data_IF_683319458031
#
_entry.id   IF_683319458031
#
_cell.length_a   1.000
_cell.length_b   1.000
_cell.length_c   1.000
_cell.angle_alpha   90.00
_cell.angle_beta   90.00
_cell.angle_gamma   90.00
#
_symmetry.space_group_name_H-M   'P 1'
#
loop_
_entity.id
_entity.type
_entity.pdbx_description
1 polymer ?
#
# COMPACT_ATOMS: atom_id res chain seq x y z
N UNK A 1 2.89 20.22 7.31
CA UNK A 1 4.29 19.25 6.87
C UNK A 1 3.78 18.04 6.56
N UNK A 2 3.43 17.72 5.30
CA UNK A 2 2.39 17.09 4.34
C UNK A 2 2.50 15.87 4.68
N UNK A 3 1.19 15.32 5.10
CA UNK A 3 0.73 13.49 5.30
C UNK A 3 1.68 12.69 4.43
N UNK A 4 1.89 13.53 3.41
CA UNK A 4 2.72 12.94 2.56
C UNK A 4 3.85 12.33 2.57
N UNK A 5 4.62 13.31 2.80
CA UNK A 5 6.17 13.27 3.42
C UNK A 5 6.58 12.21 4.27
N UNK A 6 5.69 12.50 5.36
CA UNK A 6 5.64 11.57 7.19
C UNK A 6 5.37 9.95 6.67
N UNK A 7 4.73 9.82 6.11
CA UNK A 7 4.20 8.20 5.33
C UNK A 7 5.65 8.03 4.60
N UNK A 8 5.83 8.36 3.85
CA UNK A 8 7.34 8.56 3.15
C UNK A 8 8.50 8.16 3.62
N UNK A 9 9.05 8.73 4.69
CA UNK A 9 9.74 8.96 5.89
C UNK A 9 9.71 7.58 6.87
N UNK A 10 8.31 7.28 7.12
CA UNK A 10 7.82 6.20 8.33
C UNK A 10 7.94 5.20 7.54
N UNK A 11 7.83 5.09 6.35
CA UNK A 11 8.03 3.63 5.39
C UNK A 11 9.40 3.17 5.56
N UNK A 12 10.51 4.34 5.02
CA UNK A 12 11.89 4.03 5.08
C UNK A 12 12.27 3.76 6.19
N UNK A 13 11.70 4.12 6.83
CA UNK A 13 12.52 3.97 8.47
C UNK A 13 11.89 2.89 8.70
N UNK A 14 10.71 1.86 8.36
CA UNK A 14 10.56 0.96 8.93
C UNK A 14 10.64 -0.43 7.93
N UNK A 15 11.33 -0.11 6.43
CA UNK A 15 12.23 -0.86 6.00
C UNK A 15 13.99 -0.40 6.59
N UNK A 16 14.37 0.31 6.88
CA UNK A 16 15.72 0.40 7.25
C UNK A 16 15.95 -0.33 8.89
N UNK A 17 14.75 -0.27 9.74
CA UNK A 17 14.55 -0.95 10.77
C UNK A 17 14.49 -2.42 10.55
N UNK A 18 13.66 -3.25 9.15
CA UNK A 18 13.34 -4.34 9.10
C UNK A 18 14.43 -4.81 8.52
N UNK A 19 15.11 -4.09 8.14
CA UNK A 19 16.79 -4.64 7.27
C UNK A 19 18.29 -4.52 8.19
N UNK A 20 17.70 -3.99 9.54
CA UNK A 20 18.95 -3.84 10.25
C UNK A 20 18.51 -5.22 11.60
N UNK A 21 17.01 -5.20 11.96
CA UNK A 21 16.53 -6.49 12.23
C UNK A 21 17.20 -7.61 11.88
N UNK A 22 16.37 -7.74 10.47
CA UNK A 22 16.72 -9.36 9.84
C UNK A 22 18.23 -9.56 9.47
N UNK A 23 19.15 -7.90 9.52
CA UNK A 23 20.49 -8.35 9.54
C UNK A 23 21.04 -8.88 10.47
N UNK A 24 20.70 -8.72 12.20
CA UNK A 24 21.22 -9.02 13.30
C UNK A 24 20.80 -10.45 13.32
N UNK A 25 19.71 -10.80 12.94
CA UNK A 25 18.80 -12.80 12.76
C UNK A 25 19.70 -13.41 11.75
N UNK A 26 20.35 -12.77 11.14
CA UNK A 26 21.33 -13.36 9.93
C UNK A 26 22.83 -13.42 10.22
N UNK A 27 23.93 -12.55 11.32
CA UNK A 27 24.69 -12.61 11.79
C UNK A 27 25.24 -14.29 12.94
N UNK A 28 23.42 -13.98 13.33
CA UNK A 28 23.50 -15.27 14.35
C UNK A 28 23.27 -16.94 14.29
N UNK A 29 22.55 -16.48 12.64
CA UNK A 29 22.34 -17.56 11.70
C UNK A 29 23.27 -18.26 11.22
N UNK A 30 24.63 -17.46 11.15
CA UNK A 30 25.82 -17.66 10.05
C UNK A 30 26.60 -18.27 11.30
N UNK A 31 26.86 -17.54 12.41
CA UNK A 31 27.59 -18.44 13.76
C UNK A 31 26.76 -19.55 13.43
N UNK A 32 25.98 -19.91 13.63
CA UNK A 32 25.70 -21.21 14.28
C UNK A 32 25.83 -22.26 13.12
N UNK A 33 26.17 -21.68 11.97
CA UNK A 33 26.31 -22.98 10.68
C UNK A 33 28.07 -22.82 10.51
N UNK A 34 28.89 -22.22 11.17
CA UNK A 34 30.20 -22.50 11.68
C UNK A 34 30.45 -23.50 12.62
N UNK A 35 29.49 -23.65 13.50
CA UNK A 35 29.63 -24.62 14.65
C UNK A 35 28.90 -25.84 14.40
N UNK A 36 28.21 -25.94 13.16
CA UNK A 36 27.21 -27.08 12.25
C UNK A 36 28.24 -27.53 11.81
N UNK A 37 29.46 -27.06 11.02
CA UNK A 37 30.20 -27.65 10.11
C UNK A 37 30.92 -28.49 10.84
N UNK A 38 31.42 -27.84 11.88
CA UNK A 38 32.29 -28.61 13.30
C UNK A 38 31.56 -30.36 13.62
N UNK A 39 30.67 -29.65 14.07
CA UNK A 39 29.45 -30.76 14.78
C UNK A 39 29.20 -31.97 13.46
N UNK A 40 28.89 -32.16 12.61
CA UNK A 40 28.29 -32.95 11.59
C UNK A 40 29.66 -33.50 10.36
N UNK A 41 30.71 -32.71 10.48
CA UNK A 41 31.76 -32.89 9.12
C UNK A 41 31.25 -33.11 7.47
N UNK A 42 31.41 -33.73 6.68
CA UNK A 42 31.14 -33.55 5.09
C UNK A 42 29.73 -33.91 5.26
N UNK A 43 29.01 -34.70 5.69
CA UNK A 43 27.61 -35.50 5.62
C UNK A 43 26.67 -34.73 6.23
N UNK A 44 26.14 -33.82 5.93
CA UNK A 44 25.21 -33.06 6.25
C UNK A 44 23.85 -33.79 6.10
N UNK A 45 22.94 -34.42 7.04
CA UNK A 45 21.94 -34.56 6.95
C UNK A 45 20.69 -34.36 7.92
N UNK A 46 20.01 -33.13 6.64
CA UNK A 46 19.01 -32.55 7.12
C UNK A 46 17.82 -32.92 7.64
N UNK A 47 17.64 -34.12 8.16
CA UNK A 47 16.69 -35.19 9.14
C UNK A 47 17.45 -35.15 10.65
N UNK A 48 18.73 -35.46 10.37
CA UNK A 48 19.19 -35.83 12.07
C UNK A 48 19.51 -34.75 12.79
N UNK A 49 19.47 -33.35 11.83
CA UNK A 49 19.70 -31.94 12.71
C UNK A 49 18.87 -31.72 13.72
N UNK A 50 18.44 -31.49 14.75
CA UNK A 50 17.22 -31.23 16.28
C UNK A 50 17.14 -29.83 15.99
N UNK A 51 18.04 -29.08 15.60
CA UNK A 51 17.77 -27.37 15.53
C UNK A 51 17.17 -27.12 14.03
N UNK A 52 17.20 -27.67 13.46
CA UNK A 52 16.81 -27.29 12.41
C UNK A 52 15.08 -27.74 11.88
N UNK A 53 13.58 -27.04 11.43
CA UNK A 53 12.78 -27.12 10.76
C UNK A 53 12.65 -27.90 9.49
N UNK A 54 12.60 -28.96 9.14
CA UNK A 54 13.01 -29.61 8.05
C UNK A 54 11.94 -29.46 6.84
N UNK A 55 10.70 -28.42 7.10
CA UNK A 55 9.81 -28.01 6.19
C UNK A 55 10.42 -27.12 6.07
N UNK A 56 11.41 -26.01 6.20
CA UNK A 56 11.77 -24.38 5.92
C UNK A 56 12.63 -24.88 4.30
N UNK A 57 12.33 -24.63 3.29
CA UNK A 57 13.43 -25.38 2.31
C UNK A 57 15.06 -24.47 2.10
N UNK A 58 16.11 -25.11 1.87
CA UNK A 58 17.61 -24.68 1.92
C UNK A 58 17.85 -23.42 1.42
N UNK A 59 17.07 -22.63 0.13
CA UNK A 59 17.55 -21.64 -0.79
C UNK A 59 17.43 -20.85 0.19
N UNK A 60 16.37 -20.55 1.24
CA UNK A 60 16.27 -19.59 2.35
C UNK A 60 17.48 -19.35 3.50
N UNK A 61 17.62 -20.89 4.00
CA UNK A 61 18.87 -20.93 4.96
C UNK A 61 19.80 -20.80 4.39
N UNK A 62 20.59 -20.61 2.97
CA UNK A 62 22.07 -20.88 2.77
C UNK A 62 22.48 -19.87 2.03
N UNK A 63 21.06 -18.92 1.60
CA UNK A 63 21.35 -17.71 1.15
C UNK A 63 21.04 -16.70 1.60
N UNK A 64 20.93 -16.08 2.69
CA UNK A 64 20.08 -15.35 3.49
C UNK A 64 19.83 -13.91 2.82
N UNK A 65 20.74 -13.19 1.95
CA UNK A 65 20.82 -12.72 0.97
C UNK A 65 19.43 -12.71 -0.25
N UNK A 66 19.28 -13.62 -0.32
CA UNK A 66 18.08 -14.15 -1.31
C UNK A 66 17.04 -14.37 -1.01
N UNK A 67 16.96 -14.51 0.80
CA UNK A 67 15.56 -14.64 1.54
C UNK A 67 15.27 -12.97 1.46
N UNK A 68 15.68 -12.28 2.10
CA UNK A 68 16.00 -11.09 2.02
C UNK A 68 14.66 -10.25 0.52
N UNK A 69 15.62 -10.89 -0.09
CA UNK A 69 14.72 -10.31 -1.42
C UNK A 69 13.86 -10.88 -1.86
N UNK A 70 13.43 -12.06 -1.88
CA UNK A 70 11.85 -12.62 -1.98
C UNK A 70 11.41 -11.56 -0.90
N UNK A 71 11.58 -11.95 0.24
CA UNK A 71 10.23 -11.19 1.86
C UNK A 71 10.39 -9.51 0.91
N UNK A 72 11.03 -8.68 0.39
CA UNK A 72 11.07 -7.42 0.13
C UNK A 72 9.83 -7.89 -1.06
N UNK A 73 10.13 -8.71 -2.16
CA UNK A 73 9.67 -8.61 -3.42
C UNK A 73 7.92 -9.60 -2.78
N UNK A 74 7.40 -9.97 -2.04
CA UNK A 74 6.91 -10.62 -1.72
C UNK A 74 5.74 -9.43 -0.89
N UNK A 75 6.81 -8.41 0.04
CA UNK A 75 5.75 -7.44 0.25
C UNK A 75 5.40 -6.20 -0.46
N UNK A 76 6.18 -6.36 -1.34
CA UNK A 76 5.69 -5.37 -2.60
C UNK A 76 4.54 -5.72 -3.26
N UNK A 77 4.62 -6.75 -3.65
CA UNK A 77 3.40 -7.71 -4.24
C UNK A 77 2.16 -7.38 -3.02
N UNK A 78 2.19 -7.50 -1.98
CA UNK A 78 0.91 -7.44 -1.53
C UNK A 78 0.93 -6.19 -1.21
N UNK A 79 1.06 -4.90 -1.16
CA UNK A 79 1.20 -3.61 -1.05
C UNK A 79 0.09 -3.33 -2.25
N UNK A 80 0.77 -3.62 -3.37
CA UNK A 80 0.20 -3.53 -5.43
C UNK A 80 -1.13 -3.70 -4.90
N UNK A 81 -1.23 -5.50 -4.08
CA UNK A 81 -2.48 -6.30 -4.66
C UNK A 81 -3.64 -5.30 -3.82
N UNK A 82 -3.12 -4.74 -2.36
CA UNK A 82 -3.93 -3.82 -1.77
C UNK A 82 -4.48 -2.65 -2.33
N UNK A 83 -3.10 -1.53 -3.26
CA UNK A 83 -4.00 -0.98 -4.14
C UNK A 83 -4.66 -0.87 -5.22
N UNK A 84 -5.05 -2.24 -6.10
CA UNK A 84 -6.30 -2.99 -7.08
C UNK A 84 -7.16 -2.43 -6.42
N UNK A 85 -7.52 -2.27 -5.35
CA UNK A 85 -8.85 -2.24 -4.35
C UNK A 85 -9.27 -0.40 -4.62
N UNK A 86 -10.57 -0.06 -4.92
CA UNK A 86 -11.05 1.26 -4.50
C UNK A 86 -12.16 0.90 -4.28
N UNK A 87 -12.60 1.70 -3.12
CA UNK A 87 -14.11 1.60 -2.65
C UNK A 87 -14.65 2.96 -3.06
N UNK A 88 -15.87 2.79 -3.83
CA UNK A 88 -16.72 4.09 -3.87
C UNK A 88 -17.77 4.38 -3.44
N UNK A 89 -17.66 5.30 -2.45
CA UNK A 89 -18.69 5.32 -1.70
C UNK A 89 -20.03 5.81 -2.49
N UNK A 90 -21.52 5.69 -1.09
CA UNK A 90 -22.59 5.55 -2.13
C UNK A 90 -22.91 7.15 -2.26
N UNK A 91 -23.94 7.41 -3.50
CA UNK A 91 -24.09 8.49 -4.07
C UNK A 91 -22.80 9.62 -4.77
N UNK A 92 -21.73 8.61 -5.18
CA UNK A 92 -21.35 8.98 -5.87
C UNK A 92 -20.60 8.25 -6.65
N UNK A 93 -20.34 8.55 -8.30
CA UNK A 93 -20.10 7.46 -9.14
C UNK A 93 -18.31 7.65 -9.29
N UNK A 94 -17.65 5.90 -9.55
CA UNK A 94 -16.33 6.15 -9.77
C UNK A 94 -16.07 6.46 -11.33
N UNK A 95 -15.26 7.78 -11.84
CA UNK A 95 -14.93 7.86 -13.58
C UNK A 95 -13.26 7.14 -13.52
N UNK A 96 -13.56 6.27 -14.24
CA UNK A 96 -11.72 5.56 -14.24
C UNK A 96 -11.03 6.29 -15.42
N UNK A 97 -10.25 6.79 -14.91
CA UNK A 97 -8.61 7.60 -15.55
C UNK A 97 -7.25 6.85 -15.80
N UNK A 98 -7.00 6.90 -17.18
CA UNK A 98 -6.14 5.57 -17.77
C UNK A 98 -5.32 6.79 -18.55
N UNK A 99 -3.78 7.27 -17.48
CA UNK A 99 -3.24 8.29 -17.97
C UNK A 99 -3.71 9.56 -18.69
N UNK A 100 -4.42 9.87 -18.34
CA UNK A 100 -5.38 10.78 -18.10
C UNK A 100 -6.32 10.84 -19.26
N UNK A 101 -6.48 9.85 -19.71
CA UNK A 101 -7.74 9.49 -20.48
C UNK A 101 -8.82 9.01 -19.94
N UNK A 102 -10.36 9.85 -19.97
CA UNK A 102 -11.19 9.42 -19.34
C UNK A 102 -11.58 7.95 -20.40
N UNK A 103 -12.20 7.19 -19.35
CA UNK A 103 -12.94 5.93 -19.89
C UNK A 103 -14.30 6.50 -19.54
N UNK A 104 -15.10 6.18 -21.06
CA UNK A 104 -16.00 6.66 -21.07
C UNK A 104 -17.34 5.43 -19.89
N UNK A 105 -16.71 4.06 -19.28
CA UNK A 105 -17.46 3.87 -18.32
C UNK A 105 -17.79 3.88 -17.06
N UNK A 106 -18.51 4.62 -17.08
CA UNK A 106 -18.61 5.27 -15.19
C UNK A 106 -18.86 3.97 -14.43
N UNK A 107 -18.15 3.59 -13.39
CA UNK A 107 -17.88 2.66 -12.40
C UNK A 107 -19.20 2.74 -11.34
N UNK A 108 -19.67 2.13 -11.15
CA UNK A 108 -21.27 2.20 -10.09
C UNK A 108 -20.35 2.35 -8.61
N UNK A 109 -21.13 2.35 -7.56
CA UNK A 109 -20.71 2.79 -6.07
C UNK A 109 -20.51 0.94 -5.65
N UNK A 110 -19.85 0.98 -4.43
CA UNK A 110 -18.81 -0.34 -4.42
C UNK A 110 -17.58 -0.20 -4.01
N UNK A 111 -16.91 -1.81 -4.54
CA UNK A 111 -15.72 -2.57 -4.61
C UNK A 111 -15.79 -2.43 -6.48
N UNK A 112 -14.48 -1.55 -6.45
CA UNK A 112 -13.87 -1.43 -7.85
C UNK A 112 -12.40 -2.04 -7.79
N UNK A 113 -12.24 -2.51 -9.16
CA UNK A 113 -10.89 -3.68 -9.15
C UNK A 113 -10.13 -1.87 -10.19
N UNK A 114 -9.25 -1.48 -9.70
CA UNK A 114 -8.26 -0.50 -10.50
C UNK A 114 -6.83 -0.99 -11.10
N UNK A 115 -6.14 -1.71 -11.72
CA UNK A 115 -4.64 -1.36 -12.04
C UNK A 115 -3.89 -0.54 -11.16
N UNK A 116 -2.97 -0.81 -10.51
CA UNK A 116 -2.20 -0.31 -9.71
C UNK A 116 -1.20 0.92 -10.70
N UNK A 117 -1.08 1.63 -10.15
CA UNK A 117 -0.30 3.41 -10.63
C UNK A 117 -0.90 3.68 -12.04
N UNK A 118 -1.39 3.05 -12.94
CA UNK A 118 -1.44 3.43 -14.27
C UNK A 118 -3.41 3.90 -14.33
N UNK A 119 -4.09 3.21 -13.40
CA UNK A 119 -5.19 3.65 -13.19
C UNK A 119 -5.76 4.42 -12.22
N UNK A 120 -6.30 5.61 -11.87
CA UNK A 120 -7.22 6.11 -11.07
C UNK A 120 -8.78 6.35 -11.26
N UNK A 121 -9.65 6.62 -10.06
CA UNK A 121 -10.71 6.32 -9.74
C UNK A 121 -10.84 7.47 -8.97
N UNK A 122 -11.55 8.54 -9.43
CA UNK A 122 -12.09 9.81 -8.99
C UNK A 122 -13.54 9.88 -8.82
N UNK A 123 -13.77 9.90 -7.50
CA UNK A 123 -15.48 9.52 -7.31
C UNK A 123 -16.20 11.14 -7.85
N UNK A 124 -17.25 11.48 -8.62
CA UNK A 124 -17.77 12.07 -9.19
C UNK A 124 -19.12 12.11 -8.24
N UNK A 125 -19.65 13.09 -7.19
CA UNK A 125 -20.94 12.93 -6.41
C UNK A 125 -21.97 13.64 -7.12
N UNK A 126 -22.93 12.56 -7.46
CA UNK A 126 -24.32 12.35 -7.80
C UNK A 126 -25.67 12.97 -7.29
N UNK A 127 -25.31 13.43 -5.84
CA UNK A 127 -26.45 13.54 -5.02
C UNK A 127 -26.76 15.35 -5.16
N UNK A 128 -27.94 15.65 -5.08
CA UNK A 128 -28.32 17.08 -5.60
C UNK A 128 -27.62 17.78 -4.28
N UNK A 129 -27.33 18.86 -4.40
CA UNK A 129 -26.68 19.46 -3.03
C UNK A 129 -27.26 21.35 -3.29
N UNK A 130 -27.95 21.53 -2.37
CA UNK A 130 -28.76 22.41 -2.61
C UNK A 130 -27.36 23.47 -2.33
N UNK A 131 -27.02 24.56 -2.87
CA UNK A 131 -25.94 25.78 -3.35
C UNK A 131 -27.20 27.12 -2.79
N UNK A 132 -27.22 27.43 -1.79
CA UNK A 132 -27.42 28.39 -1.46
C UNK A 132 -26.83 29.82 -1.52
N UNK A 133 -27.26 30.74 -2.40
CA UNK A 133 -26.34 31.70 -2.51
C UNK A 133 -26.78 32.80 -2.31
N UNK A 134 -26.74 34.03 -1.00
CA UNK A 134 -27.15 34.97 -0.71
C UNK A 134 -26.79 35.76 -1.68
N UNK A 135 -27.76 36.20 -2.21
CA UNK A 135 -27.29 37.42 -2.94
C UNK A 135 -28.30 38.96 -2.39
N UNK A 136 -27.38 39.84 -2.40
CA UNK A 136 -27.15 40.98 -1.56
C UNK A 136 -27.68 41.96 -2.97
N UNK A 137 -28.69 42.69 -3.17
CA UNK A 137 -28.93 43.32 -4.24
C UNK A 137 -29.70 44.75 -3.24
N UNK A 138 -28.83 45.91 -3.75
CA UNK A 138 -29.63 47.65 -3.76
C UNK A 138 -31.19 47.77 -4.55
N UNK A 139 -31.95 47.63 -3.95
CA UNK A 139 -33.31 48.08 -4.73
C UNK A 139 -33.01 49.65 -5.20
N UNK A 140 -34.48 49.88 -6.18
CA UNK A 140 -34.12 51.07 -6.74
C UNK A 140 -34.56 52.36 -5.71
N UNK A 141 -35.06 52.23 -4.07
CA UNK A 141 -35.32 53.02 -3.23
C UNK A 141 -33.97 52.99 -2.11
N UNK A 142 -33.07 52.43 -2.31
CA UNK A 142 -31.29 52.40 -1.42
C UNK A 142 -31.73 51.35 -0.23
N UNK A 143 -33.00 50.54 -0.23
CA UNK A 143 -32.76 49.46 0.26
C UNK A 143 -32.39 47.99 0.20
N UNK A 144 -31.54 47.80 1.13
CA UNK A 144 -30.98 46.51 0.70
C UNK A 144 -31.86 45.32 1.15
N UNK A 145 -32.05 44.64 0.08
CA UNK A 145 -32.47 43.45 -0.06
C UNK A 145 -31.72 41.80 -0.17
N UNK A 146 -31.71 41.22 1.15
CA UNK A 146 -31.24 40.26 0.87
C UNK A 146 -32.19 38.76 0.64
N UNK A 147 -31.22 37.94 -0.73
CA UNK A 147 -32.38 37.14 -1.17
C UNK A 147 -31.61 35.46 -1.14
N UNK A 148 -31.79 34.87 -0.25
CA UNK A 148 -31.29 33.28 -0.53
C UNK A 148 -32.11 32.75 -2.05
N UNK A 149 -31.00 32.64 -2.42
CA UNK A 149 -31.59 31.01 -3.77
C UNK A 149 -31.26 29.66 -2.93
N UNK A 150 -32.31 29.14 -3.87
CA UNK A 150 -31.97 27.78 -3.08
C UNK A 150 -32.32 26.29 -4.11
#
# INVERSE_FOLDING_TARGET
MDMTITTILAFAVVCALVYMFFGNSLREAAARRVARREQFGEQYDRFKDTDNNPFIPDFIEKNPRRATIYGIVAFILFITAVDCIHSVPPGHRGVMITFGKVKEVNLGEGLQFKLPYIQKIVNMKVMLEKEQVDENAASSDLQEITTTLT
#
